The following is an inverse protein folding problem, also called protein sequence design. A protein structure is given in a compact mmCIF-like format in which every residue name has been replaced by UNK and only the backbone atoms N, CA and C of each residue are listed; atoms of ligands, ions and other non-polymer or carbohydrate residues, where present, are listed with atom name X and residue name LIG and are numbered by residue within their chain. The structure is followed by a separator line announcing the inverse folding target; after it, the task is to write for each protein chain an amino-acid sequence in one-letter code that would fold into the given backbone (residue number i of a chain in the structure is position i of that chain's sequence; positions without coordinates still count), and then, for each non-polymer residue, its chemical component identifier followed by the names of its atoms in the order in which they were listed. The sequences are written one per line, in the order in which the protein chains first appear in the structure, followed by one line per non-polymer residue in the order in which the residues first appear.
data_IF_912390739111
#
_entry.id   IF_912390739111
#
_cell.length_a   1.000
_cell.length_b   1.000
_cell.length_c   1.000
_cell.angle_alpha   90.00
_cell.angle_beta   90.00
_cell.angle_gamma   90.00
#
_symmetry.space_group_name_H-M   'P 1'
#
loop_
_entity.id
_entity.type
_entity.pdbx_description
1 polymer ?
#
# COMPACT_ATOMS: atom_id res chain seq x y z
N UNK A 1 -0.26 -11.10 50.19
CA UNK A 1 -1.61 -10.51 49.45
C UNK A 1 -0.65 -9.47 48.68
N UNK A 2 -0.19 -9.97 47.26
CA UNK A 2 1.12 -8.97 46.73
C UNK A 2 -0.39 -8.28 45.32
N UNK A 3 -0.09 -7.02 45.41
CA UNK A 3 -1.28 -5.92 44.77
C UNK A 3 -0.66 -6.56 43.65
N UNK A 4 -2.11 -6.81 42.37
CA UNK A 4 -1.92 -7.09 41.31
C UNK A 4 -1.62 -5.25 40.50
N UNK A 5 -0.65 -5.68 39.67
CA UNK A 5 -0.12 -4.19 39.47
C UNK A 5 -0.91 -3.12 38.58
N UNK A 6 -1.14 -1.74 39.45
CA UNK A 6 -1.59 -0.65 38.96
C UNK A 6 -1.02 -0.65 37.40
N UNK A 7 0.08 -0.97 36.89
CA UNK A 7 0.48 -0.63 35.58
C UNK A 7 -0.44 -1.29 34.68
N UNK A 8 -0.60 -2.95 34.93
CA UNK A 8 -1.36 -4.03 34.30
C UNK A 8 -3.23 -3.08 33.65
N UNK A 9 -3.72 -2.78 34.33
CA UNK A 9 -4.89 -2.04 33.81
C UNK A 9 -4.75 -0.69 33.31
N UNK A 10 -3.83 -0.06 32.91
CA UNK A 10 -3.52 1.23 32.42
C UNK A 10 -3.08 0.47 30.83
N UNK A 11 -2.46 -0.56 30.74
CA UNK A 11 -1.73 -0.95 29.33
C UNK A 11 -3.22 -1.43 28.92
N UNK A 12 -3.98 -2.05 29.14
CA UNK A 12 -5.73 -2.65 28.57
C UNK A 12 -6.78 -1.43 27.68
N UNK A 13 -6.35 0.17 28.71
CA UNK A 13 -6.92 1.17 28.16
C UNK A 13 -6.59 1.87 27.17
N UNK A 14 -5.15 1.61 26.68
CA UNK A 14 -4.50 1.93 26.01
C UNK A 14 -4.77 1.60 24.06
N UNK A 15 -5.40 0.53 24.28
CA UNK A 15 -6.05 0.05 22.70
C UNK A 15 -7.09 -0.08 22.36
N UNK A 16 -7.94 0.21 23.29
CA UNK A 16 -9.42 0.34 22.95
C UNK A 16 -9.92 1.16 22.30
N UNK A 17 -8.93 2.45 21.40
CA UNK A 17 -9.22 3.44 20.87
C UNK A 17 -8.39 3.98 19.62
N UNK A 18 -8.43 3.12 18.37
CA UNK A 18 -7.73 2.89 17.39
C UNK A 18 -9.03 3.22 16.30
N UNK A 19 -9.36 4.54 15.71
CA UNK A 19 -10.59 4.04 14.66
C UNK A 19 -9.56 4.06 13.46
N UNK A 20 -9.97 3.45 12.33
CA UNK A 20 -9.40 3.29 10.74
C UNK A 20 -10.30 3.51 9.97
N UNK A 21 -9.72 4.43 9.25
CA UNK A 21 -10.91 5.13 7.62
C UNK A 21 -9.99 4.92 6.70
N UNK A 22 -10.75 3.96 5.46
CA UNK A 22 -10.29 3.71 4.63
C UNK A 22 -10.97 4.34 3.15
N UNK A 23 -10.70 4.85 2.41
CA UNK A 23 -11.19 5.47 0.97
C UNK A 23 -9.86 5.42 -0.35
N UNK A 24 -10.41 4.44 -1.58
CA UNK A 24 -10.02 4.26 -2.61
C UNK A 24 -8.80 2.97 -3.39
N UNK A 25 -9.73 2.42 -4.41
CA UNK A 25 -9.22 0.87 -4.82
C UNK A 25 -7.79 0.47 -5.55
N UNK A 26 -6.50 0.70 -5.09
CA UNK A 26 -5.40 0.03 -5.01
C UNK A 26 -5.12 -0.25 -3.58
N UNK A 27 -6.38 0.19 -3.15
CA UNK A 27 -6.26 -0.67 -1.36
C UNK A 27 -6.21 -1.95 -1.20
N UNK A 28 -7.23 -2.29 -2.08
CA UNK A 28 -7.23 -3.78 -2.10
C UNK A 28 -6.38 -4.61 -1.05
N UNK A 29 -4.96 -4.83 -1.37
CA UNK A 29 -3.97 -5.33 -0.64
C UNK A 29 -4.27 -5.25 0.73
N UNK A 30 -3.94 -3.28 1.04
CA UNK A 30 -3.94 -2.99 2.23
C UNK A 30 -5.09 -3.14 3.24
N UNK A 31 -6.42 -3.12 2.56
CA UNK A 31 -7.46 -3.18 2.60
C UNK A 31 -7.65 -4.89 3.22
N UNK A 32 -7.88 -5.66 2.53
CA UNK A 32 -7.27 -7.13 2.68
C UNK A 32 -6.45 -7.54 3.78
N UNK A 33 -5.47 -6.81 4.46
CA UNK A 33 -4.22 -7.15 5.80
C UNK A 33 -5.11 -6.28 6.59
N UNK A 34 -5.44 -4.65 6.68
CA UNK A 34 -6.45 -4.19 7.52
C UNK A 34 -7.74 -5.35 8.22
N UNK A 35 -8.28 -5.34 7.10
CA UNK A 35 -9.35 -6.34 7.44
C UNK A 35 -8.80 -7.37 8.31
N UNK A 36 -8.02 -8.08 7.81
CA UNK A 36 -7.46 -9.41 8.73
C UNK A 36 -6.52 -9.21 9.98
N UNK A 37 -6.23 -8.27 10.09
CA UNK A 37 -5.83 -7.20 11.36
C UNK A 37 -6.59 -7.02 12.14
N UNK A 38 -7.99 -6.51 11.94
CA UNK A 38 -9.19 -6.00 12.53
C UNK A 38 -9.35 -7.55 13.15
N UNK A 39 -10.14 -8.14 12.54
CA UNK A 39 -10.73 -9.69 12.94
C UNK A 39 -9.59 -10.58 13.52
N UNK A 40 -8.48 -10.15 13.57
CA UNK A 40 -7.32 -10.98 14.79
C UNK A 40 -7.64 -10.00 15.91
N UNK A 41 -7.54 -8.89 15.56
CA UNK A 41 -8.02 -7.80 17.14
C UNK A 41 -8.73 -8.17 17.82
N UNK A 42 -10.00 -8.62 16.97
CA UNK A 42 -11.62 -8.12 17.51
C UNK A 42 -11.46 -9.89 18.25
N UNK A 43 -11.22 -10.92 17.72
CA UNK A 43 -11.10 -12.04 18.69
C UNK A 43 -9.92 -11.93 19.67
N UNK A 44 -9.07 -11.49 19.51
CA UNK A 44 -7.97 -11.47 20.81
C UNK A 44 -8.99 -10.64 22.17
N UNK A 45 -9.34 -9.51 21.34
CA UNK A 45 -10.26 -8.79 23.13
C UNK A 45 -11.43 -9.61 22.95
N UNK A 46 -11.98 -10.42 22.46
CA UNK A 46 -13.08 -11.27 23.06
C UNK A 46 -12.08 -12.12 23.82
N UNK A 47 -11.36 -12.80 23.94
CA UNK A 47 -11.10 -13.84 24.06
C UNK A 47 -10.29 -12.82 25.54
N UNK A 48 -9.75 -11.94 25.81
CA UNK A 48 -9.50 -11.25 26.55
C UNK A 48 -10.68 -10.97 27.86
N UNK A 49 -11.98 -10.45 26.99
CA UNK A 49 -13.05 -10.36 28.21
C UNK A 49 -13.56 -11.73 28.79
N UNK A 50 -13.41 -12.47 27.99
CA UNK A 50 -13.36 -13.83 28.41
C UNK A 50 -12.78 -14.40 29.39
N UNK A 51 -11.83 -14.66 29.83
CA UNK A 51 -10.84 -14.52 30.48
C UNK A 51 -10.71 -13.48 31.47
N UNK A 52 -11.50 -12.04 31.78
CA UNK A 52 -11.74 -11.20 32.64
C UNK A 52 -12.84 -11.39 33.34
N UNK A 53 -13.68 -12.43 32.50
CA UNK A 53 -15.01 -12.91 33.29
C UNK A 53 -14.56 -13.98 34.13
N UNK A 54 -14.01 -14.93 33.43
CA UNK A 54 -13.61 -16.19 34.56
C UNK A 54 -12.52 -15.54 35.74
N UNK A 55 -12.11 -14.51 35.65
CA UNK A 55 -10.88 -14.08 36.72
C UNK A 55 -12.11 -13.34 37.76
N UNK A 56 -13.13 -12.85 37.41
CA UNK A 56 -14.41 -12.19 37.97
C UNK A 56 -14.99 -13.40 38.92
N UNK A 57 -15.22 -14.20 37.95
CA UNK A 57 -16.47 -15.43 38.52
C UNK A 57 -15.44 -16.50 39.90
N UNK A 58 -14.27 -16.90 39.43
CA UNK A 58 -13.14 -17.14 40.27
C UNK A 58 -13.29 -16.16 41.67
N UNK A 59 -12.93 -14.50 42.02
CA UNK A 59 -12.98 -13.71 42.44
C UNK A 59 -14.15 -13.92 43.42
N UNK A 60 -15.56 -13.89 42.74
CA UNK A 60 -16.77 -13.91 43.31
C UNK A 60 -16.86 -15.54 44.59
N UNK A 61 -16.22 -16.33 43.69
CA UNK A 61 -16.12 -17.57 44.41
C UNK A 61 -15.02 -17.86 45.83
N UNK A 62 -14.38 -16.94 45.77
CA UNK A 62 -13.39 -16.40 47.16
C UNK A 62 -14.33 -16.35 48.48
N UNK A 63 -15.28 -15.73 47.92
CA UNK A 63 -16.62 -15.64 48.84
C UNK A 63 -16.40 -17.10 49.91
N UNK A 64 -17.03 -17.86 49.02
CA UNK A 64 -16.86 -19.19 49.69
C UNK A 64 -16.08 -19.90 50.13
N UNK A 65 -15.95 -21.02 50.65
CA UNK A 65 -15.09 -22.28 50.84
C UNK A 65 -14.22 -22.71 49.51
N UNK A 66 -12.85 -22.52 50.25
CA UNK A 66 -11.66 -22.82 48.51
C UNK A 66 -11.88 -24.02 47.88
N UNK A 67 -12.08 -23.79 46.08
CA UNK A 67 -11.89 -25.24 46.29
C UNK A 67 -10.40 -25.48 45.45
N UNK A 68 -10.13 -26.95 45.08
CA UNK A 68 -8.44 -27.24 45.20
C UNK A 68 -7.96 -26.85 44.43
N UNK A 69 -8.21 -25.87 43.09
CA UNK A 69 -7.63 -25.69 41.82
C UNK A 69 -7.77 -24.37 41.51
N UNK A 70 -7.60 -23.24 42.41
CA UNK A 70 -8.18 -21.90 41.90
C UNK A 70 -6.77 -21.51 41.13
N UNK A 71 -5.64 -21.97 42.32
CA UNK A 71 -3.73 -21.05 41.99
C UNK A 71 -3.89 -22.15 40.42
N UNK A 72 -4.48 -23.30 40.21
CA UNK A 72 -3.27 -23.92 38.98
C UNK A 72 -4.37 -22.84 37.85
N UNK A 73 -5.87 -22.64 38.01
CA UNK A 73 -6.70 -21.97 36.91
C UNK A 73 -5.98 -20.61 36.40
N UNK A 74 -5.72 -20.14 37.89
CA UNK A 74 -4.90 -18.64 37.86
C UNK A 74 -3.92 -18.50 36.90
N UNK A 75 -3.18 -19.47 37.08
CA UNK A 75 -1.24 -19.42 36.29
C UNK A 75 -1.64 -20.06 35.13
N UNK A 76 -2.92 -20.85 34.55
CA UNK A 76 -3.17 -20.89 32.97
C UNK A 76 -3.98 -19.80 32.41
N UNK A 77 -4.68 -18.96 33.33
CA UNK A 77 -5.03 -17.72 32.72
C UNK A 77 -4.22 -16.78 32.46
N UNK A 78 -3.34 -16.20 33.42
CA UNK A 78 -1.54 -15.58 33.39
C UNK A 78 -1.98 -16.05 32.12
N UNK A 79 -0.69 -17.03 31.60
CA UNK A 79 0.16 -17.56 30.61
C UNK A 79 -1.05 -17.19 29.51
N UNK A 80 -2.72 -17.76 29.09
CA UNK A 80 -3.05 -16.98 27.76
C UNK A 80 -3.02 -15.20 27.94
N UNK A 81 -3.43 -14.67 28.86
CA UNK A 81 -3.64 -13.40 28.64
C UNK A 81 -2.05 -12.87 28.45
N UNK A 82 -0.92 -13.71 28.67
CA UNK A 82 0.36 -12.98 28.11
C UNK A 82 0.41 -13.15 26.62
N UNK A 83 -0.20 -14.45 26.47
CA UNK A 83 0.24 -14.71 24.84
C UNK A 83 -0.40 -13.81 23.80
N UNK A 84 -2.01 -13.57 24.39
CA UNK A 84 -2.74 -12.78 23.83
C UNK A 84 -2.48 -11.24 23.80
N UNK A 85 -1.77 -10.94 24.58
CA UNK A 85 -0.84 -9.70 24.72
C UNK A 85 0.13 -9.09 23.75
N UNK A 86 0.82 -10.44 23.79
CA UNK A 86 2.00 -10.53 22.83
C UNK A 86 1.45 -10.63 21.24
N UNK A 87 0.16 -11.34 21.16
CA UNK A 87 -0.39 -11.65 19.29
C UNK A 87 -0.85 -10.38 19.54
N UNK A 88 -1.20 -9.11 20.26
CA UNK A 88 -1.86 -7.80 20.24
C UNK A 88 -0.62 -6.95 19.74
N UNK A 89 0.44 -7.22 20.57
CA UNK A 89 1.69 -6.00 20.53
C UNK A 89 2.71 -6.62 18.94
N UNK A 90 2.29 -7.45 18.47
CA UNK A 90 2.72 -8.43 16.78
C UNK A 90 1.65 -7.35 15.55
N UNK A 91 0.12 -7.37 15.97
CA UNK A 91 -0.43 -7.22 14.93
C UNK A 91 -0.06 -5.15 15.02
N UNK A 92 0.31 -5.01 16.49
CA UNK A 92 0.30 -3.31 16.63
C UNK A 92 1.80 -2.90 15.43
N UNK A 93 2.32 -3.95 15.73
CA UNK A 93 3.96 -3.64 15.10
C UNK A 93 3.83 -4.12 13.64
N UNK A 94 2.46 -4.62 13.12
CA UNK A 94 2.54 -4.62 11.87
C UNK A 94 1.41 -4.16 10.93
N UNK A 95 0.85 -3.45 12.20
CA UNK A 95 0.05 -2.47 11.36
C UNK A 95 1.18 -0.74 11.49
N UNK A 96 2.06 -0.60 11.93
CA UNK A 96 3.20 0.45 12.07
C UNK A 96 4.06 0.26 11.08
N UNK A 97 4.59 -1.12 10.98
CA UNK A 97 5.47 -1.23 9.43
C UNK A 97 4.32 -1.05 8.53
N UNK A 98 2.82 -1.10 8.10
CA UNK A 98 2.18 -1.16 7.03
C UNK A 98 2.08 0.84 6.79
N UNK A 99 1.79 1.72 8.29
CA UNK A 99 1.90 3.47 8.08
C UNK A 99 3.46 3.57 7.52
N UNK A 100 4.17 3.22 7.80
CA UNK A 100 5.65 3.74 7.41
C UNK A 100 5.50 3.24 5.88
N UNK A 101 5.39 2.14 5.26
CA UNK A 101 5.43 2.31 4.16
C UNK A 101 4.36 2.79 2.82
N UNK A 102 3.33 2.84 3.41
CA UNK A 102 2.30 4.06 2.83
C UNK A 102 2.54 5.37 2.79
N UNK A 103 2.82 5.74 4.36
CA UNK A 103 4.09 7.06 4.54
C UNK A 103 4.81 7.76 3.15
N UNK A 104 5.25 6.85 2.41
CA UNK A 104 6.24 6.71 0.99
C UNK A 104 5.63 6.62 -0.37
N UNK A 105 4.26 6.37 -0.18
CA UNK A 105 3.32 5.79 -1.61
C UNK A 105 3.31 7.28 -2.03
N UNK A 106 3.64 7.59 -3.10
CA UNK A 106 3.24 8.84 -4.24
C UNK A 106 1.91 8.57 -4.58
N UNK A 107 1.02 9.85 -3.97
CA UNK A 107 0.13 10.13 -4.18
C UNK A 107 -0.50 11.23 -5.46
N UNK A 108 0.04 12.11 -5.68
CA UNK A 108 0.25 12.96 -6.51
C UNK A 108 1.69 13.58 -6.91
N UNK A 109 1.66 13.49 -8.26
CA UNK A 109 2.66 14.06 -9.11
C UNK A 109 2.79 15.27 -9.81
N UNK A 110 3.40 16.58 -9.89
CA UNK A 110 3.53 17.75 -10.74
C UNK A 110 4.38 18.14 -11.64
N UNK A 111 4.37 18.08 -13.17
CA UNK A 111 5.39 18.27 -13.85
C UNK A 111 5.52 19.40 -14.96
N UNK A 112 6.28 20.29 -14.94
CA UNK A 112 6.63 21.56 -15.86
C UNK A 112 7.20 20.69 -16.80
N UNK A 113 6.27 21.00 -18.52
CA UNK A 113 6.80 20.09 -19.44
C UNK A 113 7.77 20.76 -20.38
N UNK A 114 7.83 22.49 -19.91
CA UNK A 114 9.20 22.74 -20.50
C UNK A 114 10.30 22.38 -19.80
N UNK A 115 10.46 22.59 -18.33
CA UNK A 115 11.76 22.70 -17.64
C UNK A 115 11.90 20.86 -17.92
N UNK A 116 10.56 19.89 -17.23
CA UNK A 116 10.91 18.41 -17.08
C UNK A 116 11.18 18.27 -15.62
N UNK A 117 11.05 19.18 -14.90
CA UNK A 117 11.10 19.71 -13.60
C UNK A 117 9.79 19.62 -12.91
N UNK A 118 9.40 18.71 -11.90
CA UNK A 118 8.20 18.58 -11.09
C UNK A 118 8.73 18.25 -9.41
N UNK A 119 7.41 17.79 -8.56
CA UNK A 119 7.29 17.81 -7.60
C UNK A 119 6.47 16.61 -7.23
N UNK A 120 6.49 15.47 -6.51
CA UNK A 120 5.82 14.37 -5.85
C UNK A 120 5.29 14.80 -4.32
N UNK A 121 3.96 14.15 -4.01
CA UNK A 121 3.76 14.43 -2.55
C UNK A 121 3.35 12.53 -2.47
N UNK A 122 3.71 12.49 -1.25
CA UNK A 122 3.57 11.02 -0.83
C UNK A 122 2.72 11.31 0.01
N UNK A 123 1.65 9.94 0.43
CA UNK A 123 0.92 9.91 1.60
C UNK A 123 0.82 10.64 3.08
N UNK A 124 2.32 10.56 3.33
CA UNK A 124 2.45 11.46 4.54
C UNK A 124 2.54 12.61 4.43
N UNK A 125 2.43 13.23 3.18
CA UNK A 125 2.33 14.91 2.77
C UNK A 125 4.10 15.34 2.81
N UNK A 126 4.87 14.50 2.37
CA UNK A 126 6.18 14.47 2.22
C UNK A 126 6.24 15.06 0.80
N UNK A 127 6.67 16.20 0.63
CA UNK A 127 7.00 16.84 -0.96
C UNK A 127 8.49 16.74 -1.52
N UNK A 128 8.90 15.96 -2.70
CA UNK A 128 9.92 15.63 -2.84
C UNK A 128 10.45 15.98 -4.55
N UNK A 129 11.44 17.19 -4.95
CA UNK A 129 11.75 17.40 -6.03
C UNK A 129 11.67 16.51 -7.35
N UNK A 130 11.25 16.42 -8.23
CA UNK A 130 11.50 15.64 -9.50
C UNK A 130 11.92 16.12 -10.46
N UNK A 131 13.22 15.60 -10.92
CA UNK A 131 13.76 15.73 -12.56
C UNK A 131 13.30 14.53 -13.37
N UNK A 132 12.72 14.42 -14.38
CA UNK A 132 12.79 13.70 -15.29
C UNK A 132 13.66 13.46 -16.25
N UNK A 133 14.19 12.18 -16.68
CA UNK A 133 15.11 11.47 -17.52
C UNK A 133 15.10 12.14 -18.75
N UNK A 134 13.52 11.88 -19.15
CA UNK A 134 13.17 12.48 -20.69
C UNK A 134 12.33 13.49 -20.98
N UNK A 135 12.76 14.65 -21.48
CA UNK A 135 11.64 16.02 -21.69
C UNK A 135 10.49 15.23 -22.14
N UNK A 136 9.32 15.54 -21.45
CA UNK A 136 7.86 15.12 -21.98
C UNK A 136 7.57 15.62 -23.46
N UNK A 137 6.93 15.00 -24.27
CA UNK A 137 6.78 16.35 -25.31
C UNK A 137 5.19 15.50 -25.98
N UNK A 138 4.71 17.05 -27.26
CA UNK A 138 2.98 16.41 -27.25
C UNK A 138 3.86 15.81 -28.83
N UNK A 139 2.90 14.89 -29.57
CA UNK A 139 2.72 14.12 -30.46
C UNK A 139 1.25 13.72 -30.65
N UNK A 140 0.25 14.22 -32.05
CA UNK A 140 -0.79 14.25 -32.20
C UNK A 140 -1.75 14.31 -31.00
N UNK A 141 -1.63 15.67 -30.14
CA UNK A 141 -2.32 15.73 -29.10
C UNK A 141 -2.72 15.15 -27.96
N UNK A 142 -1.26 13.82 -27.97
CA UNK A 142 -1.62 13.19 -26.45
C UNK A 142 0.43 13.39 -26.39
N UNK A 143 0.06 13.62 -24.95
CA UNK A 143 1.48 13.41 -24.29
C UNK A 143 2.27 12.42 -24.09
N UNK A 144 3.69 12.49 -24.79
CA UNK A 144 4.16 11.42 -24.45
C UNK A 144 5.38 11.51 -23.54
N UNK A 145 5.46 10.53 -22.41
CA UNK A 145 6.53 10.57 -21.32
C UNK A 145 7.24 9.31 -21.98
N UNK A 146 8.89 9.05 -21.71
CA UNK A 146 9.66 8.64 -21.73
C UNK A 146 9.51 7.36 -20.75
N UNK A 147 9.29 5.82 -21.26
CA UNK A 147 9.16 4.76 -20.32
C UNK A 147 9.79 4.51 -19.00
N UNK A 148 11.28 5.33 -19.13
CA UNK A 148 12.11 5.07 -17.50
C UNK A 148 11.37 6.25 -16.47
N UNK A 149 10.18 7.07 -16.85
CA UNK A 149 10.16 8.14 -15.89
C UNK A 149 8.57 7.66 -15.63
N UNK A 150 8.17 6.61 -16.21
CA UNK A 150 7.43 6.03 -15.69
C UNK A 150 7.23 5.01 -14.48
N UNK A 151 8.78 4.35 -14.30
CA UNK A 151 8.79 3.70 -12.73
C UNK A 151 8.75 5.33 -12.09
N UNK A 152 9.06 6.08 -11.86
CA UNK A 152 8.93 7.18 -10.64
C UNK A 152 7.33 7.68 -10.62
N UNK A 153 6.83 7.84 -11.93
CA UNK A 153 5.69 8.47 -11.96
C UNK A 153 4.45 7.68 -11.79
N UNK A 154 4.28 6.17 -11.88
CA UNK A 154 3.72 5.18 -11.61
C UNK A 154 4.17 4.20 -10.34
N UNK A 155 5.22 4.49 -10.12
CA UNK A 155 5.56 3.67 -8.74
C UNK A 155 5.80 2.81 -8.92
N UNK A 156 6.43 1.88 -10.35
CA UNK A 156 6.71 0.95 -10.77
C UNK A 156 8.46 0.95 -10.61
N UNK A 157 8.87 0.09 -10.11
CA UNK A 157 10.26 -0.56 -10.14
C UNK A 157 11.14 -0.44 -11.37
N UNK A 158 12.54 -0.36 -10.69
CA UNK A 158 13.09 -0.22 -12.33
C UNK A 158 13.31 -1.24 -13.27
N UNK A 159 13.36 -2.60 -11.94
CA UNK A 159 13.62 -3.59 -12.56
C UNK A 159 12.85 -4.26 -13.64
N UNK A 160 11.51 -3.95 -12.81
CA UNK A 160 10.48 -4.88 -13.28
C UNK A 160 9.72 -4.38 -14.89
N UNK A 161 10.77 -3.03 -15.16
CA UNK A 161 10.88 -2.54 -17.12
C UNK A 161 11.88 -3.29 -17.88
N UNK A 162 11.37 -4.15 -18.68
CA UNK A 162 12.67 -4.25 -19.77
C UNK A 162 11.93 -4.10 -21.48
N UNK A 163 12.30 -4.53 -22.05
CA UNK A 163 12.60 -3.99 -23.26
C UNK A 163 13.17 -5.39 -24.34
N UNK A 164 12.03 -5.63 -25.13
CA UNK A 164 12.93 -6.61 -26.00
C UNK A 164 13.35 -5.76 -27.65
N UNK A 165 13.95 -6.37 -28.24
CA UNK A 165 15.14 -6.27 -29.35
C UNK A 165 14.63 -6.78 -29.99
N UNK A 166 14.54 -6.02 -31.74
CA UNK A 166 14.66 -7.11 -33.00
C UNK A 166 15.00 -5.99 -34.21
N UNK A 167 15.64 -6.80 -34.50
CA UNK A 167 16.59 -5.84 -35.53
C UNK A 167 17.59 -4.58 -35.15
N UNK A 168 17.99 -5.01 -34.09
CA UNK A 168 19.21 -3.81 -33.47
C UNK A 168 18.05 -2.34 -32.92
N UNK A 169 16.33 -2.83 -32.66
CA UNK A 169 15.75 -1.46 -32.38
C UNK A 169 14.81 -2.60 -31.42
N UNK A 170 14.55 -1.01 -30.65
CA UNK A 170 13.51 -1.48 -29.80
C UNK A 170 11.94 -1.86 -30.18
N UNK A 171 11.76 -3.08 -30.04
CA UNK A 171 10.26 -3.60 -30.42
C UNK A 171 9.24 -3.63 -29.45
N UNK A 172 9.10 -4.19 -28.10
CA UNK A 172 8.15 -4.21 -26.95
C UNK A 172 9.30 -3.76 -25.67
N UNK A 173 8.21 -3.00 -24.97
CA UNK A 173 8.51 -2.55 -23.72
C UNK A 173 7.08 -3.46 -23.02
N UNK A 174 7.80 -4.02 -22.02
CA UNK A 174 7.50 -5.08 -20.45
C UNK A 174 7.37 -4.52 -19.58
N UNK A 175 6.44 -4.12 -18.65
CA UNK A 175 6.40 -3.35 -17.17
C UNK A 175 5.86 -4.52 -16.40
N UNK A 176 5.83 -4.61 -15.47
CA UNK A 176 5.18 -5.90 -14.63
C UNK A 176 4.69 -4.74 -13.27
N UNK A 177 3.21 -4.54 -13.59
CA UNK A 177 2.61 -3.54 -12.39
C UNK A 177 1.92 -4.11 -11.73
N UNK A 178 1.62 -4.53 -10.72
CA UNK A 178 0.21 -4.73 -9.62
C UNK A 178 0.16 -6.02 -9.93
N UNK A 179 1.41 -7.33 -9.82
CA UNK A 179 1.14 -8.47 -10.38
C UNK A 179 0.67 -8.84 -11.87
N UNK A 180 0.86 -7.62 -12.34
CA UNK A 180 0.15 -7.98 -13.80
C UNK A 180 1.55 -7.66 -14.70
N UNK A 181 1.59 -8.49 -16.41
CA UNK A 181 2.47 -8.06 -16.81
C UNK A 181 1.88 -7.40 -18.20
N UNK A 182 2.42 -6.30 -18.40
CA UNK A 182 1.72 -5.26 -19.44
C UNK A 182 3.12 -5.25 -20.36
N UNK A 183 2.62 -5.61 -21.99
CA UNK A 183 3.92 -5.84 -23.36
C UNK A 183 2.91 -4.40 -23.87
N UNK A 184 3.67 -3.60 -24.53
CA UNK A 184 3.57 -2.62 -25.06
C UNK A 184 4.69 -2.92 -26.53
N UNK A 185 3.73 -2.38 -27.89
CA UNK A 185 4.32 -2.94 -28.93
C UNK A 185 4.68 -1.66 -29.54
N UNK A 186 5.67 -1.37 -30.01
CA UNK A 186 6.24 -0.19 -30.68
C UNK A 186 5.61 -0.21 -32.02
N UNK A 187 5.00 1.31 -32.56
CA UNK A 187 3.90 1.66 -33.74
C UNK A 187 2.56 0.43 -33.69
N UNK A 188 2.10 0.34 -32.28
CA UNK A 188 0.60 -0.59 -32.31
C UNK A 188 -0.14 0.00 -31.13
N UNK A 189 -1.29 0.19 -31.74
CA UNK A 189 -2.73 1.31 -30.71
C UNK A 189 -2.72 -0.41 -29.46
N UNK A 190 -2.18 -1.34 -29.60
CA UNK A 190 -2.84 -2.61 -28.95
C UNK A 190 -1.35 -2.65 -27.48
N UNK A 191 -2.02 -2.39 -26.33
CA UNK A 191 -1.31 -3.49 -25.38
C UNK A 191 -2.42 -4.50 -24.70
N UNK A 192 -1.45 -5.20 -24.13
CA UNK A 192 -1.80 -6.37 -23.80
C UNK A 192 -1.17 -6.51 -22.22
N UNK A 193 -2.66 -6.66 -21.30
CA UNK A 193 -2.42 -6.83 -19.95
C UNK A 193 -2.53 -8.23 -19.78
N UNK A 194 -1.85 -9.17 -19.30
CA UNK A 194 -1.35 -10.44 -19.47
C UNK A 194 -2.09 -11.55 -20.73
N UNK A 195 -3.56 -11.92 -20.56
CA UNK A 195 -3.97 -12.53 -21.50
C UNK A 195 -5.15 -11.62 -22.31
N UNK A 196 -5.15 -10.66 -22.18
CA UNK A 196 -6.12 -8.88 -22.44
C UNK A 196 -5.09 -8.46 -22.64
N UNK A 197 -6.31 -7.94 -24.05
CA UNK A 197 -5.76 -7.30 -24.93
C UNK A 197 -6.76 -5.52 -25.02
N UNK A 198 -5.90 -4.79 -24.57
CA UNK A 198 -6.82 -2.95 -24.66
C UNK A 198 -6.32 -1.96 -25.72
N UNK A 199 -6.94 -1.20 -26.45
CA UNK A 199 -6.55 0.03 -27.23
C UNK A 199 -6.68 1.02 -26.70
N UNK A 200 -5.10 1.37 -27.04
CA UNK A 200 -4.48 2.88 -26.54
C UNK A 200 -5.42 3.95 -27.50
N UNK A 201 -5.14 5.48 -27.27
CA UNK A 201 -5.49 6.55 -27.97
C UNK A 201 -4.04 6.91 -29.06
N UNK A 202 -3.40 6.45 -28.58
CA UNK A 202 -1.91 6.62 -28.84
C UNK A 202 -0.84 5.41 -28.81
N UNK A 203 0.39 4.97 -29.91
CA UNK A 203 0.95 4.18 -30.09
C UNK A 203 2.22 4.52 -29.03
N UNK A 204 3.10 3.58 -28.42
CA UNK A 204 4.11 3.90 -28.09
C UNK A 204 5.51 4.08 -29.20
N UNK A 205 6.32 4.67 -29.19
CA UNK A 205 7.09 5.56 -30.09
C UNK A 205 8.39 5.66 -29.62
N UNK A 206 9.39 5.48 -30.73
CA UNK A 206 11.16 5.60 -30.12
C UNK A 206 11.10 7.39 -30.91
N UNK A 207 11.46 8.16 -30.52
CA UNK A 207 11.69 9.41 -31.00
C UNK A 207 12.74 9.99 -30.09
N UNK A 208 13.47 10.89 -30.66
CA UNK A 208 14.73 11.50 -29.76
C UNK A 208 15.95 10.73 -28.99
N UNK A 209 15.99 9.59 -29.32
CA UNK A 209 16.87 8.46 -28.74
C UNK A 209 15.86 7.73 -27.68
N UNK A 210 14.87 7.61 -27.54
CA UNK A 210 14.58 7.30 -26.02
C UNK A 210 13.36 6.55 -26.63
N UNK A 211 12.25 6.28 -25.50
CA UNK A 211 11.17 5.06 -26.04
C UNK A 211 10.22 5.58 -24.97
N UNK A 212 8.96 5.72 -25.57
CA UNK A 212 8.36 6.86 -25.11
C UNK A 212 6.50 6.11 -25.15
N UNK A 213 5.97 6.45 -24.05
CA UNK A 213 4.82 6.06 -24.06
C UNK A 213 3.25 7.34 -23.31
N UNK A 214 2.07 7.09 -24.22
CA UNK A 214 1.06 7.79 -24.46
C UNK A 214 0.63 8.08 -22.75
N UNK A 215 0.67 9.14 -22.23
CA UNK A 215 0.41 9.56 -20.55
C UNK A 215 -0.82 9.03 -20.34
N UNK A 216 -1.43 9.95 -21.11
CA UNK A 216 -3.15 9.34 -20.82
C UNK A 216 -3.69 8.24 -20.50
N UNK A 217 -3.03 6.80 -21.49
CA UNK A 217 -3.43 5.89 -22.18
C UNK A 217 -2.43 4.94 -20.62
N UNK A 218 -1.43 5.49 -20.37
CA UNK A 218 -0.80 4.97 -19.38
C UNK A 218 -1.35 4.81 -17.77
N UNK A 219 -1.67 5.78 -17.80
CA UNK A 219 -2.31 6.48 -16.75
C UNK A 219 -3.40 5.64 -16.74
N UNK A 220 -4.37 5.67 -17.10
CA UNK A 220 -5.68 4.73 -17.51
C UNK A 220 -5.13 3.30 -16.98
N UNK A 221 -3.90 2.24 -17.27
CA UNK A 221 -3.29 1.28 -17.01
C UNK A 221 -3.04 1.00 -15.81
N UNK A 222 -2.89 1.84 -15.49
CA UNK A 222 -2.22 1.92 -13.93
C UNK A 222 -3.38 2.45 -12.95
N UNK A 223 -4.49 2.29 -13.29
CA UNK A 223 -5.70 3.09 -12.17
C UNK A 223 -5.22 4.32 -11.62
N UNK A 224 -4.41 5.46 -12.83
CA UNK A 224 -4.06 6.70 -12.35
C UNK A 224 -5.03 7.93 -12.72
N UNK A 225 -4.82 8.89 -12.92
CA UNK A 225 -5.35 10.18 -13.47
C UNK A 225 -4.30 11.00 -13.60
N UNK A 226 -4.16 11.42 -14.80
CA UNK A 226 -3.65 12.63 -15.48
C UNK A 226 -4.27 13.61 -16.17
N UNK A 227 -3.99 14.64 -15.52
CA UNK A 227 -4.43 16.03 -15.99
C UNK A 227 -3.80 16.76 -16.69
N UNK A 228 -4.19 17.38 -17.34
CA UNK A 228 -3.12 18.48 -18.46
C UNK A 228 -3.81 19.76 -18.23
N UNK A 229 -3.02 20.45 -17.54
CA UNK A 229 -3.35 22.04 -17.38
C UNK A 229 -2.22 23.33 -17.93
N UNK A 230 -2.37 23.42 -19.13
CA UNK A 230 -1.41 24.64 -19.63
C UNK A 230 -0.42 23.23 -20.33
N UNK A 231 0.77 24.00 -19.31
CA UNK A 231 2.36 23.28 -19.82
C UNK A 231 3.24 22.17 -18.30
N UNK A 232 1.63 21.92 -17.55
CA UNK A 232 1.87 20.97 -16.35
C UNK A 232 1.04 20.18 -16.38
N UNK A 233 1.44 18.75 -16.12
CA UNK A 233 1.04 17.66 -16.12
C UNK A 233 1.14 17.28 -14.52
N UNK A 234 -0.09 16.57 -13.97
CA UNK A 234 -0.77 16.14 -12.73
C UNK A 234 -0.87 14.86 -12.63
N UNK A 235 -0.24 14.03 -12.03
CA UNK A 235 -0.73 12.50 -12.04
C UNK A 235 -1.54 12.53 -10.55
N UNK A 236 -2.59 11.58 -10.29
CA UNK A 236 -2.79 11.55 -9.61
C UNK A 236 -3.50 10.06 -9.02
N UNK A 237 -3.20 9.44 -7.87
CA UNK A 237 -3.11 8.33 -8.36
C UNK A 237 -4.07 7.51 -6.84
#
# INVERSE_FOLDING_TARGET
MRMINLKFALLVLLFISIPIMVTGDTINRYETILYNLEQRTMMNNELLNEMQRTIDEIQISLVGPPKDNYEQTLEKLEKQIYLNLKELEEIHNELNGMYKNLENFVVSVKIDMNTSLGTSITYGGEVKDLELLTPPYIENNQIMLGVRDVAYLFDVEEEDISFSMKNDHVHQIFIRYDECDYEFTIGSYLVRKDETTFLMNAFPVISYGYTYLPLEDVAIIFDSTAIVQKNTITIVK
#
